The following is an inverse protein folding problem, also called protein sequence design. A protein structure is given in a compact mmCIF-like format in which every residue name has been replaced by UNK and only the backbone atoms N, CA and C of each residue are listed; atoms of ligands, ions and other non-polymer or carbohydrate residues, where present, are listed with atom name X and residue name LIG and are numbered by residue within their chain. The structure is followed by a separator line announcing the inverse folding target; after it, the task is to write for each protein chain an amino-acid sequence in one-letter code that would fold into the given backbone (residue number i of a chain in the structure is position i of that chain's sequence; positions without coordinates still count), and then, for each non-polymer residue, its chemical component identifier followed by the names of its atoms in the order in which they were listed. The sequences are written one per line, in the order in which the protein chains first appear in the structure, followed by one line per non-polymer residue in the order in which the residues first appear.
data_IF_874843647170
#
_entry.id   IF_874843647170
#
_cell.length_a   1.000
_cell.length_b   1.000
_cell.length_c   1.000
_cell.angle_alpha   90.00
_cell.angle_beta   90.00
_cell.angle_gamma   90.00
#
_symmetry.space_group_name_H-M   'P 1'
#
loop_
_entity.id
_entity.type
_entity.pdbx_description
1 polymer ?
#
# COMPACT_ATOMS: atom_id res chain seq x y z
N UNK A 1 4.97 -25.24 20.79
CA UNK A 1 6.39 -25.00 19.70
C UNK A 1 6.17 -24.93 18.14
N UNK A 2 6.88 -24.18 17.87
CA UNK A 2 6.84 -24.10 16.91
C UNK A 2 7.66 -25.21 15.70
N UNK A 3 7.21 -25.58 14.51
CA UNK A 3 7.39 -26.85 13.94
C UNK A 3 8.59 -26.16 13.07
N UNK A 4 9.55 -26.97 12.84
CA UNK A 4 10.57 -26.93 11.68
C UNK A 4 9.58 -26.73 10.63
N UNK A 5 9.08 -27.66 10.20
CA UNK A 5 8.38 -27.16 8.45
C UNK A 5 7.83 -25.26 8.94
N UNK A 6 7.62 -24.89 9.91
CA UNK A 6 7.05 -23.12 9.94
C UNK A 6 8.16 -22.43 9.91
N UNK A 7 9.43 -22.88 10.71
CA UNK A 7 10.44 -21.93 10.52
C UNK A 7 11.14 -21.84 8.79
N UNK A 8 11.35 -23.13 7.65
CA UNK A 8 11.34 -23.47 6.93
C UNK A 8 10.19 -22.39 5.88
N UNK A 9 9.13 -22.34 6.10
CA UNK A 9 7.95 -21.66 5.67
C UNK A 9 8.34 -20.27 5.97
N UNK A 10 8.73 -19.53 6.77
CA UNK A 10 9.24 -18.01 7.00
C UNK A 10 10.41 -17.73 6.58
N UNK A 11 11.67 -18.60 6.75
CA UNK A 11 12.93 -18.40 6.25
C UNK A 11 12.82 -18.67 4.19
N UNK A 12 11.51 -19.41 3.75
CA UNK A 12 11.53 -18.75 2.51
C UNK A 12 10.64 -17.15 1.93
N UNK A 13 9.58 -17.02 2.49
CA UNK A 13 8.98 -15.60 2.93
C UNK A 13 9.76 -14.63 2.95
N UNK A 14 11.07 -14.78 3.78
CA UNK A 14 12.24 -13.40 4.30
C UNK A 14 13.09 -13.31 2.85
N UNK A 15 13.10 -14.69 2.02
CA UNK A 15 14.05 -14.78 1.08
C UNK A 15 13.46 -14.15 -0.31
N UNK A 16 11.61 -14.14 -0.35
CA UNK A 16 11.11 -13.51 -1.34
C UNK A 16 10.70 -12.11 -0.88
N UNK A 17 11.30 -11.77 0.14
CA UNK A 17 10.97 -10.64 0.61
C UNK A 17 12.41 -10.04 0.44
N UNK A 18 13.28 -10.38 -0.06
CA UNK A 18 14.75 -9.94 0.09
C UNK A 18 14.82 -9.52 1.52
N UNK A 19 14.66 -9.97 2.38
CA UNK A 19 15.00 -9.74 3.81
C UNK A 19 15.97 -10.88 4.44
N UNK A 20 16.99 -10.28 4.68
CA UNK A 20 18.18 -11.25 5.31
C UNK A 20 18.39 -11.02 6.53
N UNK A 21 19.39 -11.93 7.22
CA UNK A 21 19.49 -12.10 8.69
C UNK A 21 20.30 -11.38 9.60
N UNK A 22 21.21 -10.40 8.04
CA UNK A 22 22.48 -9.47 8.12
C UNK A 22 21.97 -8.06 8.55
N UNK A 23 20.91 -7.59 7.99
CA UNK A 23 20.04 -6.45 7.77
C UNK A 23 19.36 -6.43 9.12
N UNK A 24 19.32 -7.30 9.92
CA UNK A 24 18.30 -7.18 11.21
C UNK A 24 18.82 -7.00 12.31
N UNK A 25 18.51 -5.90 13.16
CA UNK A 25 19.01 -6.08 14.52
C UNK A 25 17.86 -6.27 15.25
N UNK A 26 18.31 -7.58 16.31
CA UNK A 26 17.05 -8.25 16.79
C UNK A 26 17.09 -7.60 18.32
N UNK A 27 16.42 -7.03 19.41
CA UNK A 27 16.69 -7.03 20.83
C UNK A 27 15.28 -7.33 21.36
N UNK A 28 15.83 -7.69 22.22
CA UNK A 28 14.12 -8.43 23.56
C UNK A 28 14.23 -7.21 24.86
N UNK A 29 13.05 -6.92 24.83
CA UNK A 29 12.30 -5.87 25.65
C UNK A 29 11.36 -6.46 26.31
N UNK A 30 11.08 -5.84 27.38
CA UNK A 30 10.17 -6.32 28.64
C UNK A 30 8.54 -5.84 27.74
N UNK A 31 7.72 -6.96 27.83
CA UNK A 31 6.25 -6.75 27.54
C UNK A 31 5.36 -5.92 28.55
N UNK A 32 5.35 -4.91 27.93
CA UNK A 32 3.97 -3.94 28.40
C UNK A 32 2.41 -4.10 28.37
N UNK A 33 1.42 -4.29 29.14
CA UNK A 33 0.06 -4.34 29.29
C UNK A 33 -0.22 -5.63 30.50
N UNK A 34 -1.47 -5.47 30.52
CA UNK A 34 -2.24 -6.28 31.21
C UNK A 34 -1.60 -7.55 31.20
N UNK A 35 -0.65 -8.46 32.04
CA UNK A 35 -0.46 -9.94 32.26
C UNK A 35 0.09 -9.96 33.21
N UNK A 36 0.60 -11.36 33.67
CA UNK A 36 0.78 -11.55 35.25
C UNK A 36 2.27 -11.44 35.17
N UNK A 37 2.85 -11.17 36.07
CA UNK A 37 4.01 -11.06 36.84
C UNK A 37 5.34 -11.95 35.97
N UNK A 38 5.42 -12.50 35.15
CA UNK A 38 6.09 -13.28 33.98
C UNK A 38 6.30 -12.55 32.73
N UNK A 39 5.41 -11.48 32.46
CA UNK A 39 5.46 -10.68 31.38
C UNK A 39 5.86 -9.34 31.73
N UNK A 40 6.00 -8.90 32.91
CA UNK A 40 6.91 -8.17 33.64
C UNK A 40 8.18 -8.12 33.78
N UNK A 41 8.65 -9.19 33.85
CA UNK A 41 9.80 -9.92 34.85
C UNK A 41 10.98 -10.14 33.70
N UNK A 42 10.37 -11.18 32.41
CA UNK A 42 11.08 -11.79 31.30
C UNK A 42 10.84 -10.62 29.94
N UNK A 43 12.03 -10.61 29.19
CA UNK A 43 12.27 -9.99 28.21
C UNK A 43 11.58 -11.11 26.99
N UNK A 44 10.53 -11.17 26.82
CA UNK A 44 9.99 -12.55 26.13
C UNK A 44 9.27 -11.64 24.80
N UNK A 45 9.25 -10.52 24.88
CA UNK A 45 8.89 -9.45 23.60
C UNK A 45 10.41 -8.86 22.43
N UNK A 46 10.02 -9.46 21.29
CA UNK A 46 11.18 -9.32 20.24
C UNK A 46 10.63 -7.97 19.93
N UNK A 47 11.85 -7.25 19.51
CA UNK A 47 12.03 -6.30 18.47
C UNK A 47 12.87 -6.59 17.28
N UNK A 48 12.30 -6.22 16.20
CA UNK A 48 13.02 -6.44 14.70
C UNK A 48 13.43 -5.00 14.48
N UNK A 49 14.36 -4.73 13.78
CA UNK A 49 14.80 -3.99 13.33
C UNK A 49 15.30 -3.69 11.64
N UNK A 50 14.62 -3.16 10.62
CA UNK A 50 15.60 -4.07 9.93
C UNK A 50 16.18 -2.37 8.85
N UNK A 51 17.04 -2.58 8.87
CA UNK A 51 18.14 -1.41 8.21
C UNK A 51 17.65 -0.66 6.68
N UNK A 52 17.71 -2.15 5.97
CA UNK A 52 17.41 -1.45 4.33
C UNK A 52 15.57 -0.78 4.11
N UNK A 53 14.58 -1.50 5.26
CA UNK A 53 13.55 -0.62 4.85
C UNK A 53 13.09 0.51 5.80
N UNK A 54 14.09 0.48 7.10
CA UNK A 54 13.77 1.15 8.35
C UNK A 54 12.72 0.77 9.39
N UNK A 55 11.81 -0.26 9.02
CA UNK A 55 10.70 -1.07 9.29
C UNK A 55 11.58 -1.51 10.86
N UNK A 56 10.81 -1.03 12.26
CA UNK A 56 10.63 -1.87 13.56
C UNK A 56 9.59 -2.69 13.66
N UNK A 57 9.77 -3.85 13.65
CA UNK A 57 8.44 -4.87 14.31
C UNK A 57 8.92 -5.03 15.87
N UNK A 58 7.75 -5.05 16.42
CA UNK A 58 7.91 -5.73 17.65
C UNK A 58 6.38 -6.95 18.11
N UNK A 59 7.12 -8.34 18.29
CA UNK A 59 6.16 -9.23 18.67
C UNK A 59 6.24 -9.58 19.92
N UNK A 60 5.46 -9.85 20.64
CA UNK A 60 5.02 -10.51 21.95
C UNK A 60 4.00 -11.18 22.07
N UNK A 61 3.23 -12.15 20.85
CA UNK A 61 1.76 -12.80 20.55
C UNK A 61 2.02 -14.02 21.79
N UNK A 62 3.38 -14.37 22.22
CA UNK A 62 3.36 -15.63 23.24
C UNK A 62 4.88 -15.74 23.95
N UNK A 63 4.87 -16.65 24.82
CA UNK A 63 5.25 -16.44 26.00
C UNK A 63 6.33 -17.29 25.57
N UNK A 64 6.95 -17.52 24.70
CA UNK A 64 8.14 -18.16 23.78
C UNK A 64 8.66 -17.49 23.31
N UNK A 65 9.66 -16.82 23.53
CA UNK A 65 10.37 -16.01 22.96
C UNK A 65 11.20 -16.49 21.64
N UNK A 66 11.45 -17.63 21.36
CA UNK A 66 11.64 -18.48 20.30
C UNK A 66 10.53 -18.36 19.63
N UNK A 67 9.40 -18.25 20.23
CA UNK A 67 8.34 -18.43 18.92
C UNK A 67 7.87 -16.80 18.36
N UNK A 68 8.23 -16.27 19.10
CA UNK A 68 7.76 -14.40 18.92
C UNK A 68 9.22 -14.06 18.03
N UNK A 69 10.15 -14.63 17.97
CA UNK A 69 11.24 -14.31 16.82
C UNK A 69 11.24 -14.30 15.26
N UNK A 70 10.15 -16.11 15.47
CA UNK A 70 9.95 -16.31 13.98
C UNK A 70 8.51 -15.45 13.48
N UNK A 71 7.89 -15.40 14.28
CA UNK A 71 6.69 -14.46 14.36
C UNK A 71 6.66 -13.27 13.88
N UNK A 72 7.53 -12.25 14.24
CA UNK A 72 8.27 -11.37 14.03
C UNK A 72 8.96 -11.44 13.04
N UNK A 73 9.81 -12.27 12.30
CA UNK A 73 10.25 -12.34 10.96
C UNK A 73 9.69 -12.81 10.00
N UNK A 74 8.49 -13.32 10.24
CA UNK A 74 7.06 -13.45 9.30
C UNK A 74 6.51 -11.98 9.26
N UNK A 75 6.28 -11.70 9.92
CA UNK A 75 5.73 -9.88 9.76
C UNK A 75 5.71 -8.65 9.33
N UNK A 76 8.02 -8.85 9.94
CA UNK A 76 8.61 -8.56 8.94
C UNK A 76 8.49 -8.20 7.21
N UNK A 77 8.84 -10.00 7.08
CA UNK A 77 8.99 -10.54 5.82
C UNK A 77 7.28 -9.59 5.02
N UNK A 78 6.23 -10.39 5.58
CA UNK A 78 4.93 -9.91 5.20
C UNK A 78 4.61 -8.26 4.77
N UNK A 79 5.39 -7.52 5.93
CA UNK A 79 5.01 -5.93 5.70
C UNK A 79 6.06 -5.50 4.47
N UNK A 80 6.88 -6.16 3.98
CA UNK A 80 7.99 -5.64 3.18
C UNK A 80 7.29 -5.81 1.77
N UNK A 81 6.39 -7.23 1.65
CA UNK A 81 5.94 -7.55 0.32
C UNK A 81 4.80 -6.79 0.32
N UNK A 82 3.76 -6.28 1.00
CA UNK A 82 2.90 -5.66 0.99
C UNK A 82 3.27 -4.31 0.33
N UNK A 83 4.25 -3.38 0.97
CA UNK A 83 4.80 -1.74 0.90
C UNK A 83 5.14 -2.19 -0.85
N UNK A 84 5.95 -3.37 -0.97
CA UNK A 84 5.79 -3.33 -2.79
C UNK A 84 5.07 -3.18 -3.91
N UNK A 85 4.07 -4.37 -3.41
CA UNK A 85 3.07 -4.86 -4.17
C UNK A 85 2.02 -3.22 -3.91
N UNK A 86 2.02 -2.40 -2.95
CA UNK A 86 1.38 -1.10 -3.21
C UNK A 86 2.42 -0.10 -4.12
N UNK A 87 3.56 -0.15 -3.63
CA UNK A 87 4.35 0.59 -4.92
C UNK A 87 4.10 0.30 -6.44
N UNK A 88 4.25 -0.87 -6.61
CA UNK A 88 3.42 -1.70 -8.07
C UNK A 88 1.93 -1.12 -8.20
N UNK A 89 1.26 -1.67 -7.79
CA UNK A 89 -0.52 -1.20 -8.11
C UNK A 89 -0.08 0.36 -8.34
N UNK A 90 0.36 1.44 -7.73
CA UNK A 90 0.08 2.81 -7.34
C UNK A 90 0.68 3.42 -8.54
N UNK A 91 2.23 2.78 -9.18
CA UNK A 91 2.90 2.81 -10.53
C UNK A 91 1.74 2.50 -11.62
N UNK A 92 1.18 1.70 -11.74
CA UNK A 92 0.06 1.09 -12.41
C UNK A 92 -0.84 1.33 -13.09
N UNK A 93 -1.37 2.12 -11.80
CA UNK A 93 -2.85 2.96 -11.65
C UNK A 93 -2.26 4.27 -11.84
N UNK A 94 -1.15 5.00 -12.06
CA UNK A 94 -0.40 6.47 -13.04
C UNK A 94 -0.29 5.78 -13.94
N UNK A 95 0.00 4.73 -14.64
CA UNK A 95 -0.03 5.11 -15.79
C UNK A 95 -1.00 4.56 -16.97
N UNK A 96 -1.62 3.67 -16.23
CA UNK A 96 -3.12 3.71 -16.85
C UNK A 96 -4.10 5.01 -16.67
N UNK A 97 -4.04 5.70 -15.57
CA UNK A 97 -4.42 7.16 -15.45
C UNK A 97 -4.11 7.89 -16.73
N UNK A 98 -2.21 7.92 -16.61
CA UNK A 98 -2.03 8.74 -18.39
C UNK A 98 -2.15 8.36 -19.12
N UNK A 99 -2.51 7.06 -19.44
CA UNK A 99 -2.86 6.35 -21.05
C UNK A 99 -4.21 6.96 -21.27
N UNK A 100 -5.54 6.72 -20.42
CA UNK A 100 -6.75 7.08 -20.58
C UNK A 100 -6.85 8.83 -21.08
N UNK A 101 -5.82 9.41 -19.66
CA UNK A 101 -5.67 11.23 -20.67
C UNK A 101 -5.48 11.11 -22.10
N UNK A 102 -4.35 10.75 -22.52
CA UNK A 102 -3.63 10.64 -23.58
C UNK A 102 -4.48 9.89 -25.03
N UNK A 103 -5.44 9.29 -25.02
CA UNK A 103 -6.62 8.52 -25.11
C UNK A 103 -7.29 9.21 -26.07
N UNK A 104 -6.80 9.30 -27.52
CA UNK A 104 -7.86 10.03 -28.89
C UNK A 104 -9.00 10.38 -28.35
N UNK A 105 -10.07 10.68 -28.52
CA UNK A 105 -11.39 10.85 -28.44
C UNK A 105 -11.83 10.33 -29.49
N UNK A 106 -12.63 8.62 -29.35
CA UNK A 106 -13.34 8.26 -30.63
C UNK A 106 -13.94 9.16 -31.67
N UNK A 107 -14.29 8.76 -32.97
CA UNK A 107 -14.80 9.72 -33.67
C UNK A 107 -16.60 9.97 -33.61
N UNK A 108 -17.22 8.91 -33.02
CA UNK A 108 -18.24 8.85 -32.42
C UNK A 108 -18.83 9.85 -31.53
N UNK A 109 -17.67 10.17 -30.34
CA UNK A 109 -17.50 11.19 -29.25
C UNK A 109 -17.19 12.74 -29.60
N UNK A 110 -16.19 12.49 -30.70
CA UNK A 110 -15.90 13.98 -31.27
C UNK A 110 -17.34 14.84 -32.09
N UNK A 111 -18.09 13.77 -32.90
CA UNK A 111 -19.03 13.93 -33.07
C UNK A 111 -20.56 14.54 -32.23
N UNK A 112 -20.53 14.08 -31.32
CA UNK A 112 -21.60 13.99 -30.75
C UNK A 112 -21.10 15.58 -29.89
N UNK A 113 -19.53 15.81 -29.17
CA UNK A 113 -19.33 17.04 -28.62
C UNK A 113 -19.44 18.34 -29.82
N UNK A 114 -19.28 18.00 -31.09
CA UNK A 114 -19.13 18.94 -32.46
C UNK A 114 -21.07 19.82 -31.75
N UNK A 115 -21.97 18.63 -32.38
CA UNK A 115 -22.91 18.48 -32.35
C UNK A 115 -23.67 19.58 -30.96
N UNK A 116 -23.11 19.48 -29.51
CA UNK A 116 -23.91 19.40 -28.91
C UNK A 116 -23.12 20.98 -28.36
N UNK A 117 -22.32 21.46 -29.27
CA UNK A 117 -21.73 22.90 -28.92
C UNK A 117 -22.45 23.66 -30.20
N UNK A 118 -22.79 23.26 -31.37
CA UNK A 118 -23.45 24.07 -32.40
C UNK A 118 -24.90 23.81 -32.00
N UNK A 119 -25.38 23.39 -31.12
CA UNK A 119 -27.03 23.54 -30.48
C UNK A 119 -27.05 24.40 -29.45
N UNK A 120 -25.62 24.59 -28.61
CA UNK A 120 -25.28 25.76 -27.53
C UNK A 120 -25.18 26.84 -28.68
N UNK A 121 -24.29 26.99 -29.66
CA UNK A 121 -24.27 28.05 -30.73
C UNK A 121 -25.42 28.70 -30.97
N UNK A 122 -26.31 28.18 -30.97
CA UNK A 122 -27.66 28.11 -31.87
C UNK A 122 -28.42 28.65 -30.97
N UNK A 123 -28.32 28.27 -29.32
CA UNK A 123 -29.14 28.53 -28.46
C UNK A 123 -28.24 30.23 -28.19
N UNK A 124 -27.21 30.33 -28.58
CA UNK A 124 -26.55 31.53 -27.85
C UNK A 124 -26.72 32.51 -28.75
N UNK A 125 -26.83 32.14 -30.45
CA UNK A 125 -26.93 33.37 -31.17
C UNK A 125 -28.95 33.51 -31.20
N UNK A 126 -29.79 32.63 -30.84
CA UNK A 126 -31.47 33.37 -30.55
C UNK A 126 -31.55 34.06 -29.48
N UNK A 127 -30.56 33.94 -28.49
CA UNK A 127 -30.94 35.31 -27.21
C UNK A 127 -29.99 36.36 -27.65
N UNK A 128 -29.30 36.81 -29.14
CA UNK A 128 -29.29 37.99 -29.44
C UNK A 128 -30.21 39.35 -29.70
N UNK A 129 -29.73 40.22 -28.77
CA UNK A 129 -30.48 41.46 -28.69
C UNK A 129 -31.37 41.68 -30.23
N UNK A 130 -32.48 41.55 -30.02
CA UNK A 130 -33.48 41.90 -31.49
C UNK A 130 -33.33 43.88 -31.37
N UNK A 131 -32.87 43.85 -32.91
CA UNK A 131 -32.72 45.59 -32.95
C UNK A 131 -34.09 45.51 -33.70
N UNK A 132 -34.95 46.29 -33.26
CA UNK A 132 -36.09 47.07 -33.47
C UNK A 132 -35.58 47.83 -34.33
N UNK A 133 -35.75 47.87 -35.56
CA UNK A 133 -35.78 48.85 -36.99
C UNK A 133 -36.58 49.66 -36.27
N UNK A 134 -36.62 51.08 -35.97
CA UNK A 134 -37.44 51.96 -35.93
C UNK A 134 -37.88 52.79 -37.03
N UNK A 135 -38.71 52.59 -37.99
CA UNK A 135 -39.22 53.24 -39.56
C UNK A 135 -39.77 54.81 -39.20
#
# INVERSE_FOLDING_TARGET
MITQETIEKIKQQMVTASVFEEDIDETFILGSGPGGQKVNKTSSVVRLYHAPSELTIKCGETRSREMNRWLARRELAEKILERENAAVSKRRQEAERIRRQKRRRSRRQKAKMLADKRQHSEKKAARGRVTVSDE
#
